data_IF_053692264310
#
_entry.id   IF_053692264310
#
_cell.length_a   1.000
_cell.length_b   1.000
_cell.length_c   1.000
_cell.angle_alpha   90.00
_cell.angle_beta   90.00
_cell.angle_gamma   90.00
#
_symmetry.space_group_name_H-M   'P 1'
#
loop_
_entity.id
_entity.type
_entity.pdbx_description
1 polymer ?
#
# COMPACT_ATOMS: atom_id res chain seq x y z
N UNK A 1 -16.14 15.51 16.96
CA UNK A 1 -15.34 14.74 15.64
C UNK A 1 -15.40 15.37 14.64
N UNK A 2 -14.51 15.66 13.41
CA UNK A 2 -14.19 16.35 12.11
C UNK A 2 -15.68 16.20 11.24
N UNK A 3 -16.24 14.96 12.03
CA UNK A 3 -17.70 14.29 11.17
C UNK A 3 -18.76 15.28 11.74
N UNK A 4 -18.83 15.30 13.43
CA UNK A 4 -19.78 16.13 14.43
C UNK A 4 -19.70 17.73 13.22
N UNK A 5 -18.47 18.20 13.64
CA UNK A 5 -18.27 19.40 12.69
C UNK A 5 -18.75 20.00 11.15
N UNK A 6 -18.34 18.84 10.56
CA UNK A 6 -18.83 18.46 9.16
C UNK A 6 -20.42 18.24 9.50
N UNK A 7 -21.34 17.92 9.87
CA UNK A 7 -22.32 17.67 10.49
C UNK A 7 -23.12 19.32 10.68
N UNK A 8 -22.54 19.72 11.52
CA UNK A 8 -23.01 21.15 11.80
C UNK A 8 -23.04 22.00 10.82
N UNK A 9 -22.22 21.99 9.48
CA UNK A 9 -22.23 23.30 8.54
C UNK A 9 -22.63 22.43 7.07
N UNK A 10 -23.42 21.45 7.30
CA UNK A 10 -24.12 21.24 6.26
C UNK A 10 -25.43 22.33 5.62
N UNK A 11 -26.10 22.70 6.62
CA UNK A 11 -26.93 23.74 5.83
C UNK A 11 -26.44 25.00 5.55
N UNK A 12 -25.21 25.11 6.06
CA UNK A 12 -24.25 26.15 5.13
C UNK A 12 -23.97 25.85 3.45
N UNK A 13 -24.18 24.53 3.22
CA UNK A 13 -23.63 24.28 2.21
C UNK A 13 -24.61 24.16 1.16
N UNK A 14 -26.07 24.29 0.88
CA UNK A 14 -27.03 24.44 0.51
C UNK A 14 -27.29 23.21 -0.70
N UNK A 15 -27.32 21.86 -0.18
CA UNK A 15 -27.29 20.54 -0.96
C UNK A 15 -29.12 20.54 -0.88
N UNK A 16 -29.64 20.21 -2.08
CA UNK A 16 -30.88 19.64 -2.61
C UNK A 16 -30.98 18.43 -3.51
N UNK A 17 -31.59 17.37 -3.04
CA UNK A 17 -31.68 15.85 -3.57
C UNK A 17 -31.44 15.00 -2.90
N UNK A 18 -31.60 13.71 -3.64
CA UNK A 18 -31.21 12.46 -3.43
C UNK A 18 -30.56 11.93 -4.27
N UNK A 19 -29.32 10.83 -4.06
CA UNK A 19 -28.41 10.06 -4.50
C UNK A 19 -28.99 8.93 -5.52
N UNK A 20 -29.14 8.05 -6.17
CA UNK A 20 -29.84 7.09 -7.12
C UNK A 20 -28.59 6.12 -7.68
N UNK A 21 -28.60 5.08 -7.50
CA UNK A 21 -27.72 3.96 -7.90
C UNK A 21 -29.04 3.63 -9.91
N UNK A 22 -27.48 4.13 -10.64
CA UNK A 22 -28.37 3.31 -12.02
C UNK A 22 -27.45 2.45 -12.38
N UNK A 23 -27.62 1.55 -12.54
CA UNK A 23 -26.82 -0.27 -13.25
C UNK A 23 -26.67 -0.95 -11.23
N UNK A 24 -25.96 -1.88 -11.86
CA UNK A 24 -25.09 -2.67 -10.63
C UNK A 24 -23.44 -2.47 -11.14
N UNK A 25 -22.79 -2.47 -10.05
CA UNK A 25 -21.64 -2.04 -10.22
C UNK A 25 -20.60 -3.04 -11.11
N UNK A 26 -19.95 -2.40 -11.91
CA UNK A 26 -18.92 -3.37 -12.55
C UNK A 26 -17.36 -3.11 -12.12
N UNK A 27 -16.83 -4.29 -12.54
CA UNK A 27 -15.44 -4.32 -12.15
C UNK A 27 -14.86 -3.51 -13.83
N UNK A 28 -13.69 -2.66 -12.83
CA UNK A 28 -12.39 -2.14 -14.23
C UNK A 28 -11.33 -1.99 -13.86
N UNK A 29 -10.81 -2.80 -14.27
CA UNK A 29 -9.35 -2.81 -14.44
C UNK A 29 -8.37 -1.53 -14.68
N UNK A 30 -7.81 -0.98 -13.61
CA UNK A 30 -6.85 0.44 -14.31
C UNK A 30 -5.41 0.07 -14.18
N UNK A 31 -5.01 -0.67 -13.21
CA UNK A 31 -3.68 -1.62 -13.53
C UNK A 31 -4.33 -2.91 -12.86
N UNK A 32 -3.20 -4.23 -12.53
CA UNK A 32 -3.74 -5.37 -12.44
C UNK A 32 -3.82 -6.26 -11.49
N UNK A 33 -2.65 -5.77 -10.01
CA UNK A 33 -2.31 -6.19 -8.67
C UNK A 33 -3.36 -5.54 -8.23
N UNK A 34 -3.76 -4.11 -8.22
CA UNK A 34 -5.15 -3.22 -7.42
C UNK A 34 -6.22 -3.20 -8.48
N UNK A 35 -7.35 -4.06 -8.28
CA UNK A 35 -8.87 -4.04 -8.83
C UNK A 35 -9.29 -3.03 -7.85
N UNK A 36 -9.77 -2.12 -9.28
CA UNK A 36 -10.95 -0.89 -9.06
C UNK A 36 -11.94 -1.11 -9.25
N UNK A 37 -13.03 -0.30 -8.55
CA UNK A 37 -14.35 -0.71 -9.14
C UNK A 37 -15.32 0.43 -9.45
N UNK A 38 -15.22 0.35 -10.77
CA UNK A 38 -16.33 1.26 -11.42
C UNK A 38 -18.09 1.59 -10.91
N UNK A 39 -17.99 2.08 -10.39
CA UNK A 39 -19.60 2.48 -10.03
C UNK A 39 -20.24 3.50 -10.06
N UNK A 40 -20.95 3.99 -11.35
CA UNK A 40 -22.24 4.84 -11.67
C UNK A 40 -22.95 5.57 -11.48
N UNK A 41 -22.07 6.51 -10.52
CA UNK A 41 -23.50 7.85 -9.65
C UNK A 41 -23.61 8.26 -10.23
N UNK A 42 -25.20 8.88 -10.86
CA UNK A 42 -25.62 9.75 -11.26
C UNK A 42 -26.34 10.84 -9.96
N UNK A 43 -25.92 12.08 -10.05
CA UNK A 43 -26.17 13.22 -9.52
C UNK A 43 -26.82 14.31 -9.56
N UNK A 44 -27.93 15.58 -9.49
CA UNK A 44 -28.02 16.68 -9.80
C UNK A 44 -27.97 17.44 -8.68
N UNK A 45 -26.95 18.98 -9.57
CA UNK A 45 -26.85 20.24 -9.15
C UNK A 45 -27.78 21.18 -9.44
N UNK A 46 -27.63 22.23 -8.75
CA UNK A 46 -29.17 23.38 -8.88
C UNK A 46 -28.37 24.32 -9.66
N UNK A 47 -27.36 24.38 -11.07
CA UNK A 47 -26.73 25.08 -11.75
C UNK A 47 -27.36 24.68 -13.12
N UNK A 48 -27.48 24.99 -14.56
CA UNK A 48 -28.11 24.35 -15.42
C UNK A 48 -27.05 23.92 -16.16
N UNK A 49 -26.49 22.72 -16.08
CA UNK A 49 -25.95 22.34 -16.79
C UNK A 49 -25.62 20.54 -16.99
N UNK A 50 -25.97 19.79 -17.51
CA UNK A 50 -25.83 18.63 -17.59
C UNK A 50 -26.16 17.63 -15.94
N UNK A 51 -26.52 16.30 -16.56
CA UNK A 51 -26.90 15.41 -15.18
C UNK A 51 -25.41 14.78 -15.82
N UNK A 52 -24.84 14.05 -14.81
CA UNK A 52 -23.60 13.26 -15.28
C UNK A 52 -23.69 11.95 -14.87
N UNK A 53 -23.02 10.90 -15.21
CA UNK A 53 -22.67 9.79 -15.01
C UNK A 53 -21.40 9.42 -14.64
N UNK A 54 -20.94 9.43 -13.03
CA UNK A 54 -19.60 9.23 -12.78
C UNK A 54 -19.18 8.49 -11.93
N UNK A 55 -17.69 7.28 -12.38
CA UNK A 55 -17.21 5.97 -12.24
C UNK A 55 -16.21 6.17 -11.41
N UNK A 56 -16.77 5.11 -10.18
CA UNK A 56 -15.29 5.37 -8.72
C UNK A 56 -14.25 4.25 -9.24
N UNK A 57 -13.52 4.21 -8.30
CA UNK A 57 -11.97 3.42 -8.47
C UNK A 57 -11.60 3.66 -7.12
N UNK A 58 -11.60 2.48 -6.32
CA UNK A 58 -10.82 2.02 -5.06
C UNK A 58 -10.15 0.76 -4.98
N UNK A 59 -8.75 0.20 -4.48
CA UNK A 59 -7.75 -0.18 -4.20
C UNK A 59 -8.12 -1.62 -3.54
N UNK A 60 -8.06 -2.74 -3.56
CA UNK A 60 -8.43 -3.72 -2.39
C UNK A 60 -7.75 -4.62 -2.87
N UNK A 61 -6.59 -5.01 -2.26
CA UNK A 61 -6.14 -6.47 -1.91
C UNK A 61 -5.96 -6.82 -0.62
N UNK A 62 -6.50 -8.40 -0.24
CA UNK A 62 -5.90 -9.18 0.74
C UNK A 62 -5.39 -8.61 1.73
N UNK A 63 -6.38 -8.06 2.98
CA UNK A 63 -6.01 -6.76 4.09
C UNK A 63 -5.32 -7.93 5.10
N UNK A 64 -4.61 -8.07 5.69
CA UNK A 64 -3.64 -8.63 6.47
C UNK A 64 -4.26 -8.28 8.08
N UNK A 65 -5.42 -7.36 7.68
CA UNK A 65 -6.08 -6.30 8.94
C UNK A 65 -7.41 -6.94 9.26
N UNK A 66 -7.28 -7.26 10.86
CA UNK A 66 -8.28 -7.65 11.64
C UNK A 66 -9.69 -6.22 11.17
N UNK A 67 -10.70 -6.65 10.95
CA UNK A 67 -11.98 -5.45 11.15
C UNK A 67 -11.68 -4.72 12.23
N UNK A 68 -11.62 -5.35 14.02
CA UNK A 68 -11.47 -4.30 14.87
C UNK A 68 -10.22 -2.80 14.42
N UNK A 69 -9.24 -3.39 13.90
CA UNK A 69 -7.83 -2.37 12.82
C UNK A 69 -8.59 -1.20 12.19
N UNK A 70 -9.78 -1.63 11.54
CA UNK A 70 -10.64 -1.00 10.84
C UNK A 70 -11.93 -0.42 10.90
N UNK A 71 -12.22 -0.17 12.41
CA UNK A 71 -13.49 0.45 13.20
C UNK A 71 -12.96 1.85 13.35
N UNK A 72 -13.25 2.97 11.99
CA UNK A 72 -13.74 4.34 11.83
C UNK A 72 -14.94 4.67 11.71
N UNK A 73 -15.56 5.01 12.82
CA UNK A 73 -16.39 6.12 13.07
C UNK A 73 -18.06 6.13 12.42
N UNK A 74 -18.32 4.56 11.45
CA UNK A 74 -19.80 4.04 11.83
C UNK A 74 -19.85 3.14 12.21
N UNK A 75 -20.88 3.20 12.94
CA UNK A 75 -21.16 2.13 13.55
C UNK A 75 -21.17 0.49 12.72
N UNK A 76 -20.11 0.47 13.49
CA UNK A 76 -20.03 -1.30 12.92
C UNK A 76 -20.80 -2.69 13.44
N UNK A 77 -21.34 -2.92 12.60
CA UNK A 77 -22.55 -4.08 12.58
C UNK A 77 -21.80 -4.90 13.50
N UNK A 78 -22.06 -5.91 14.79
CA UNK A 78 -21.89 -6.57 15.63
C UNK A 78 -21.36 -7.64 15.11
N UNK A 79 -21.47 -8.31 13.68
CA UNK A 79 -21.24 -9.40 13.15
C UNK A 79 -19.33 -9.27 12.92
N UNK A 80 -19.07 -7.95 12.71
CA UNK A 80 -17.32 -8.01 12.64
C UNK A 80 -16.52 -7.58 13.66
N UNK A 81 -17.53 -8.02 15.03
CA UNK A 81 -16.31 -7.42 16.30
C UNK A 81 -15.27 -8.17 17.03
N UNK A 82 -15.86 -10.02 15.61
CA UNK A 82 -14.95 -10.70 16.25
C UNK A 82 -13.56 -10.63 15.18
N UNK A 83 -12.11 -11.26 15.62
CA UNK A 83 -10.95 -11.57 14.64
C UNK A 83 -11.69 -12.01 13.46
N UNK A 84 -11.67 -10.43 11.86
CA UNK A 84 -12.17 -10.88 10.48
C UNK A 84 -11.15 -10.71 10.08
N UNK A 85 -10.56 -11.08 9.11
CA UNK A 85 -9.67 -11.02 8.17
C UNK A 85 -10.73 -10.35 7.27
N UNK A 86 -10.82 -8.99 6.44
CA UNK A 86 -11.58 -8.76 5.89
C UNK A 86 -11.33 -9.12 4.33
N UNK A 87 -12.62 -9.51 3.71
CA UNK A 87 -12.29 -9.53 2.42
C UNK A 87 -12.49 -8.06 1.98
N UNK A 88 -11.89 -8.88 0.00
CA UNK A 88 -11.89 -7.33 -0.74
C UNK A 88 -13.45 -6.44 -1.12
N UNK A 89 -14.63 -7.55 -0.85
CA UNK A 89 -15.82 -7.24 -1.14
C UNK A 89 -16.77 -6.68 -0.16
N UNK A 90 -15.79 -6.77 1.10
CA UNK A 90 -16.34 -6.38 2.44
C UNK A 90 -15.71 -4.76 2.80
N UNK A 91 -14.26 -4.58 2.34
CA UNK A 91 -13.60 -3.39 2.11
C UNK A 91 -14.19 -2.34 1.47
N UNK A 92 -14.33 -3.02 0.35
CA UNK A 92 -15.05 -2.28 -0.89
C UNK A 92 -16.37 -1.50 -0.65
N UNK A 93 -17.57 -2.05 0.38
CA UNK A 93 -18.84 -1.98 0.62
C UNK A 93 -18.37 -1.01 2.32
N UNK A 94 -17.49 -1.41 2.73
CA UNK A 94 -17.42 -0.13 3.61
C UNK A 94 -16.91 1.33 3.25
N UNK A 95 -15.57 1.44 1.80
CA UNK A 95 -15.95 2.64 1.37
C UNK A 95 -16.86 3.70 0.61
N UNK A 96 -17.33 2.34 0.13
CA UNK A 96 -18.83 2.64 -0.50
C UNK A 96 -19.95 3.73 0.54
N UNK A 97 -19.75 3.00 1.84
CA UNK A 97 -20.57 3.47 2.90
C UNK A 97 -20.33 4.34 3.24
N UNK A 98 -18.69 4.70 3.86
CA UNK A 98 -18.02 5.58 4.14
C UNK A 98 -18.31 7.12 3.35
N UNK A 99 -18.33 6.93 2.21
CA UNK A 99 -18.55 8.06 0.96
C UNK A 99 -20.15 8.64 1.21
N UNK A 100 -20.77 7.14 1.01
CA UNK A 100 -22.27 7.39 0.90
C UNK A 100 -22.70 8.78 2.81
N UNK A 101 -22.11 8.41 3.26
CA UNK A 101 -22.49 8.42 4.91
C UNK A 101 -22.08 9.87 5.26
N UNK A 102 -20.69 10.38 4.67
CA UNK A 102 -19.98 11.56 4.94
C UNK A 102 -20.03 12.92 3.42
N UNK A 103 -21.38 11.83 2.72
CA UNK A 103 -21.71 12.78 1.89
C UNK A 103 -20.39 13.46 0.53
N UNK A 104 -19.32 12.96 0.49
CA UNK A 104 -18.36 12.92 0.31
C UNK A 104 -17.91 13.20 -1.52
N UNK A 105 -17.59 14.68 -1.84
CA UNK A 105 -17.66 14.84 -3.24
C UNK A 105 -16.33 14.27 -3.82
N UNK A 106 -16.54 13.17 -4.46
CA UNK A 106 -15.44 13.02 -5.26
C UNK A 106 -15.36 12.80 -6.67
N UNK A 107 -14.72 13.09 -7.56
CA UNK A 107 -14.41 12.85 -9.14
C UNK A 107 -13.83 11.85 -9.28
N UNK A 108 -14.26 10.75 -9.93
CA UNK A 108 -13.75 9.15 -10.23
C UNK A 108 -13.64 9.32 -12.05
N UNK A 109 -12.81 7.90 -12.37
CA UNK A 109 -12.08 7.66 -13.40
C UNK A 109 -11.76 9.54 -14.16
N UNK A 110 -11.03 10.40 -13.10
CA UNK A 110 -9.80 11.00 -13.76
C UNK A 110 -7.93 10.64 -13.30
N UNK A 111 -8.07 10.96 -14.31
CA UNK A 111 -6.49 10.67 -14.26
C UNK A 111 -5.84 12.31 -14.42
N UNK A 112 -4.83 12.25 -13.91
CA UNK A 112 -3.94 13.95 -12.86
C UNK A 112 -3.24 13.89 -13.96
N UNK A 113 -2.91 15.10 -14.90
CA UNK A 113 -2.30 15.49 -16.17
C UNK A 113 -1.26 15.85 -15.46
N UNK A 114 -1.30 16.84 -14.88
CA UNK A 114 -0.40 17.47 -14.28
C UNK A 114 -0.95 19.14 -12.82
N UNK A 115 0.25 19.35 -12.09
CA UNK A 115 -0.34 20.61 -10.80
C UNK A 115 0.56 21.34 -11.17
N UNK A 116 0.18 22.81 -10.78
CA UNK A 116 1.50 23.87 -10.63
C UNK A 116 1.05 24.69 -9.69
N UNK A 117 1.78 24.99 -8.71
CA UNK A 117 1.78 25.66 -7.47
C UNK A 117 2.16 27.52 -8.17
N UNK A 118 1.07 28.18 -8.00
CA UNK A 118 1.62 29.69 -8.25
C UNK A 118 1.87 30.54 -7.25
N UNK A 119 2.45 30.93 -7.04
CA UNK A 119 3.31 31.50 -5.75
C UNK A 119 2.63 32.90 -5.69
N UNK A 120 2.37 33.55 -7.13
CA UNK A 120 1.67 34.65 -6.77
C UNK A 120 0.44 34.81 -6.23
N UNK A 121 -0.27 33.91 -6.58
CA UNK A 121 -1.80 33.90 -6.02
C UNK A 121 -1.70 32.59 -5.17
N UNK A 122 -0.67 32.28 -4.48
CA UNK A 122 -0.95 31.14 -3.45
C UNK A 122 -1.93 29.62 -3.64
N UNK A 123 -2.21 29.64 -5.27
CA UNK A 123 -2.98 28.44 -5.42
C UNK A 123 -2.38 27.31 -5.99
N UNK A 124 -2.88 26.14 -6.07
CA UNK A 124 -2.25 24.94 -7.03
C UNK A 124 -3.71 24.88 -8.05
N UNK A 125 -3.21 24.68 -9.33
CA UNK A 125 -4.16 24.43 -10.73
C UNK A 125 -3.49 22.69 -10.36
N UNK A 126 -4.70 21.99 -10.63
CA UNK A 126 -4.49 20.67 -10.99
C UNK A 126 -5.43 20.30 -12.54
N UNK A 127 -5.03 20.10 -13.21
CA UNK A 127 -5.60 19.01 -14.69
C UNK A 127 -5.48 18.01 -14.44
N UNK A 128 -6.82 17.57 -14.88
CA UNK A 128 -6.86 15.98 -15.02
C UNK A 128 -8.00 15.67 -16.29
N UNK A 129 -7.92 14.42 -16.43
CA UNK A 129 -8.67 14.36 -17.51
C UNK A 129 -10.23 12.74 -17.06
N UNK A 130 -11.26 13.33 -17.23
CA UNK A 130 -12.25 12.30 -17.06
C UNK A 130 -12.95 11.90 -18.79
N UNK A 131 -13.51 11.26 -18.32
CA UNK A 131 -14.54 10.43 -19.50
C UNK A 131 -14.98 11.94 -20.64
N UNK A 132 -15.98 12.82 -19.73
CA UNK A 132 -16.11 13.94 -20.10
C UNK A 132 -15.57 14.69 -20.77
N UNK A 133 -13.73 15.01 -20.98
CA UNK A 133 -12.56 15.41 -21.44
C UNK A 133 -12.31 15.95 -20.28
N UNK A 134 -11.40 16.78 -20.92
CA UNK A 134 -10.41 17.58 -19.62
C UNK A 134 -11.18 18.51 -18.86
N UNK A 135 -10.37 18.66 -17.75
CA UNK A 135 -11.10 19.85 -16.53
C UNK A 135 -9.99 20.09 -15.59
N UNK A 136 -10.44 20.88 -15.09
CA UNK A 136 -9.36 22.04 -14.13
C UNK A 136 -9.69 22.20 -12.95
N UNK A 137 -8.92 22.03 -12.10
CA UNK A 137 -9.57 22.39 -10.34
C UNK A 137 -8.48 23.47 -9.47
N UNK A 138 -8.31 24.34 -9.10
CA UNK A 138 -7.92 25.41 -8.53
C UNK A 138 -8.35 25.23 -6.74
N UNK A 139 -7.37 25.15 -6.29
CA UNK A 139 -7.17 25.38 -4.56
C UNK A 139 -6.16 25.67 -4.03
N UNK A 140 -6.13 26.03 -2.91
CA UNK A 140 -5.21 26.86 -1.83
C UNK A 140 -4.12 25.81 -1.74
N UNK A 141 -4.76 24.44 -1.37
CA UNK A 141 -3.99 23.44 -0.87
C UNK A 141 -4.18 22.17 -1.58
N UNK A 142 -3.49 21.29 -1.86
CA UNK A 142 -3.09 20.07 -2.00
C UNK A 142 -2.50 18.90 -1.01
N UNK A 143 -3.68 17.93 -1.04
CA UNK A 143 -3.06 16.51 -0.33
C UNK A 143 -2.90 15.50 -1.66
N UNK A 144 -1.61 15.08 -1.26
CA UNK A 144 -1.76 14.22 -2.32
C UNK A 144 -1.82 12.64 -1.96
N UNK A 145 -2.30 11.42 -2.14
CA UNK A 145 -3.12 10.52 -0.88
C UNK A 145 -2.55 9.42 -2.49
N UNK A 146 -1.94 8.96 -3.51
CA UNK A 146 -1.89 8.17 -4.10
C UNK A 146 -0.72 6.93 -3.44
N UNK A 147 -0.65 6.72 -2.24
CA UNK A 147 -0.02 5.11 -1.80
C UNK A 147 1.48 5.31 -1.99
N UNK A 148 2.31 4.29 -1.19
CA UNK A 148 3.35 4.36 -1.16
C UNK A 148 4.29 4.30 -1.95
N UNK A 149 4.10 3.15 -3.34
CA UNK A 149 4.43 2.83 -3.98
C UNK A 149 4.64 3.42 -5.73
N UNK A 150 5.50 3.51 -6.26
CA UNK A 150 5.64 3.44 -7.79
C UNK A 150 4.21 3.08 -8.70
N UNK A 151 3.34 3.60 -9.20
CA UNK A 151 2.70 3.08 -10.65
C UNK A 151 3.26 2.61 -11.69
N UNK A 152 4.51 2.36 -11.37
CA UNK A 152 5.44 2.28 -12.89
C UNK A 152 6.17 0.58 -12.55
N UNK A 153 5.47 -0.72 -13.17
CA UNK A 153 6.03 -1.97 -13.06
C UNK A 153 7.14 -1.82 -13.12
N UNK A 154 8.22 -2.78 -12.42
CA UNK A 154 9.70 -2.79 -12.78
C UNK A 154 9.66 -4.39 -13.34
N UNK A 155 9.90 -4.71 -14.29
CA UNK A 155 10.17 -6.21 -15.24
C UNK A 155 11.77 -5.98 -15.25
N UNK A 156 12.63 -6.37 -14.70
CA UNK A 156 14.47 -6.84 -14.82
C UNK A 156 14.41 -6.67 -16.06
N UNK A 157 15.50 -6.37 -16.76
CA UNK A 157 15.91 -6.95 -18.26
C UNK A 157 16.73 -7.96 -18.17
N UNK A 158 15.96 -8.80 -18.99
CA UNK A 158 16.19 -10.52 -18.79
C UNK A 158 16.27 -10.73 -20.63
N UNK A 159 17.74 -11.23 -20.78
CA UNK A 159 17.98 -11.53 -22.15
C UNK A 159 16.89 -12.34 -22.87
N UNK A 160 16.75 -12.67 -23.95
CA UNK A 160 15.75 -12.96 -24.64
C UNK A 160 14.45 -13.21 -24.85
N UNK A 161 14.14 -12.07 -24.07
CA UNK A 161 12.65 -12.31 -23.86
C UNK A 161 11.56 -11.91 -25.23
N UNK A 162 12.22 -11.87 -26.13
CA UNK A 162 11.68 -11.84 -27.84
C UNK A 162 11.60 -13.18 -28.32
N UNK A 163 11.97 -13.92 -27.66
CA UNK A 163 11.96 -15.64 -28.13
C UNK A 163 11.14 -16.62 -27.79
N UNK A 164 10.68 -16.01 -26.16
CA UNK A 164 9.38 -16.74 -25.55
C UNK A 164 8.30 -17.11 -25.63
N UNK A 165 7.17 -17.85 -25.99
CA UNK A 165 6.50 -18.05 -26.75
C UNK A 165 4.87 -17.66 -25.69
N UNK A 166 5.31 -18.25 -24.13
CA UNK A 166 4.63 -18.51 -23.42
C UNK A 166 4.33 -16.87 -22.92
N UNK A 167 3.09 -16.55 -22.00
CA UNK A 167 3.08 -15.11 -21.74
C UNK A 167 4.16 -14.33 -20.29
N UNK A 168 4.65 -13.99 -20.77
CA UNK A 168 5.32 -12.88 -19.33
C UNK A 168 4.67 -11.51 -19.01
N UNK A 169 4.84 -11.36 -17.88
CA UNK A 169 3.83 -10.11 -17.38
C UNK A 169 4.15 -10.07 -15.62
N UNK A 170 4.31 -8.52 -15.82
CA UNK A 170 3.87 -8.36 -14.29
C UNK A 170 2.98 -8.40 -13.60
N UNK A 171 3.40 -8.47 -12.27
CA UNK A 171 2.44 -8.92 -10.61
C UNK A 171 1.16 -7.55 -11.17
N UNK A 172 1.46 -6.68 -11.23
CA UNK A 172 0.87 -5.69 -12.36
C UNK A 172 -0.42 -6.26 -13.36
N UNK A 173 0.04 -6.49 -14.63
CA UNK A 173 -0.89 -7.09 -15.31
C UNK A 173 -1.64 -8.74 -15.28
N UNK A 174 -1.24 -8.93 -13.98
CA UNK A 174 -2.02 -10.46 -13.82
C UNK A 174 -3.51 -9.74 -13.08
N UNK A 175 -4.40 -10.39 -13.21
CA UNK A 175 -5.60 -10.48 -12.51
C UNK A 175 -6.43 -11.37 -11.75
N UNK A 176 -6.52 -12.60 -12.13
CA UNK A 176 -7.21 -13.68 -11.53
C UNK A 176 -6.74 -15.42 -12.12
N UNK A 177 -6.42 -16.01 -11.19
CA UNK A 177 -6.17 -17.64 -11.98
C UNK A 177 -7.26 -17.99 -13.21
N UNK A 178 -8.47 -17.93 -12.62
CA UNK A 178 -9.54 -17.93 -14.17
C UNK A 178 -9.38 -17.14 -15.73
N UNK A 179 -9.15 -16.07 -15.61
CA UNK A 179 -8.10 -15.34 -16.75
C UNK A 179 -7.13 -16.12 -17.18
N UNK A 180 -5.94 -16.59 -16.73
CA UNK A 180 -5.32 -17.88 -16.98
C UNK A 180 -5.46 -19.42 -17.31
N UNK A 181 -6.10 -19.60 -16.85
CA UNK A 181 -6.93 -21.03 -17.75
C UNK A 181 -7.84 -20.84 -18.98
N UNK A 182 -8.16 -19.76 -18.99
CA UNK A 182 -9.11 -19.46 -20.11
C UNK A 182 -7.95 -19.34 -21.38
N UNK A 183 -7.23 -18.46 -20.97
CA UNK A 183 -5.93 -18.40 -21.87
C UNK A 183 -5.30 -19.93 -22.15
N UNK A 184 -5.70 -20.90 -21.79
CA UNK A 184 -5.18 -22.04 -22.06
C UNK A 184 -3.44 -22.20 -20.96
N UNK A 185 -3.54 -21.73 -19.53
CA UNK A 185 -2.09 -21.50 -18.89
C UNK A 185 -2.17 -22.83 -18.30
N UNK A 186 -1.79 -23.37 -17.95
CA UNK A 186 -1.49 -24.76 -17.48
C UNK A 186 -0.70 -25.02 -15.95
N UNK A 187 0.87 -24.37 -16.07
CA UNK A 187 1.99 -23.73 -15.44
C UNK A 187 2.38 -22.49 -15.34
N UNK A 188 2.74 -21.84 -13.89
CA UNK A 188 3.16 -20.80 -14.24
C UNK A 188 4.31 -20.36 -13.01
N UNK A 189 5.34 -19.54 -13.75
CA UNK A 189 6.75 -19.07 -12.65
C UNK A 189 6.16 -18.00 -11.67
N UNK A 190 6.14 -17.72 -10.97
CA UNK A 190 6.22 -17.03 -9.89
C UNK A 190 7.87 -16.34 -9.20
N UNK A 191 7.98 -15.16 -10.11
CA UNK A 191 9.23 -14.14 -9.86
C UNK A 191 9.07 -13.50 -8.90
N UNK A 192 9.83 -14.25 -7.03
CA UNK A 192 9.10 -13.44 -6.33
C UNK A 192 8.34 -14.06 -4.93
N UNK A 193 8.65 -13.64 -3.88
CA UNK A 193 7.94 -14.19 -2.76
C UNK A 193 7.64 -13.06 -1.56
N UNK A 194 7.24 -11.53 -1.72
CA UNK A 194 6.71 -11.15 -0.98
C UNK A 194 4.84 -11.48 -0.73
N UNK A 195 3.87 -10.71 0.10
CA UNK A 195 2.89 -11.01 0.23
C UNK A 195 2.12 -11.33 -1.28
N UNK A 196 2.30 -10.41 -2.18
CA UNK A 196 0.78 -10.62 -3.36
C UNK A 196 1.55 -11.79 -3.85
N UNK A 197 2.71 -12.18 -4.47
CA UNK A 197 3.46 -13.80 -4.85
C UNK A 197 2.92 -14.97 -4.13
N UNK A 198 2.48 -15.28 -2.90
CA UNK A 198 2.02 -15.81 -1.81
C UNK A 198 0.70 -15.76 -1.92
N UNK A 199 -0.08 -15.00 -2.74
CA UNK A 199 -1.74 -14.48 -2.93
C UNK A 199 -2.09 -15.19 -4.20
N UNK A 200 -1.22 -14.92 -5.00
CA UNK A 200 -1.55 -15.62 -6.71
C UNK A 200 -0.98 -17.20 -6.67
N UNK A 201 0.21 -17.48 -5.83
CA UNK A 201 0.33 -18.87 -5.20
C UNK A 201 -1.33 -19.92 -5.01
N UNK A 202 -1.17 -19.00 -4.26
CA UNK A 202 -3.01 -19.42 -3.27
C UNK A 202 -4.30 -19.57 -4.75
N UNK A 203 -4.10 -18.72 -5.38
CA UNK A 203 -5.40 -18.12 -6.45
C UNK A 203 -4.60 -18.97 -7.62
N UNK A 204 -3.66 -19.35 -7.92
CA UNK A 204 -3.28 -20.39 -8.95
C UNK A 204 -3.82 -21.95 -8.69
N UNK A 205 -2.97 -22.21 -7.10
CA UNK A 205 -2.71 -23.30 -6.98
C UNK A 205 -4.71 -23.79 -7.24
N UNK A 206 -5.43 -22.86 -6.29
CA UNK A 206 -7.25 -22.95 -6.55
C UNK A 206 -8.08 -23.54 -7.94
N UNK A 207 -7.24 -22.80 -8.60
CA UNK A 207 -7.70 -22.83 -10.22
C UNK A 207 -6.75 -24.16 -10.94
N UNK A 208 -6.24 -25.04 -10.31
CA UNK A 208 -5.52 -26.01 -10.18
C UNK A 208 -4.17 -25.95 -11.64
N UNK A 209 -3.59 -24.43 -11.52
CA UNK A 209 -2.34 -23.65 -12.41
C UNK A 209 -1.17 -24.85 -11.44
N UNK A 210 -0.38 -25.32 -12.24
CA UNK A 210 1.03 -25.54 -11.54
C UNK A 210 1.82 -24.70 -11.49
N UNK A 211 2.25 -24.45 -10.42
CA UNK A 211 2.83 -22.88 -10.12
C UNK A 211 4.28 -23.45 -9.21
N UNK A 212 5.39 -22.88 -9.84
CA UNK A 212 6.72 -22.66 -9.23
C UNK A 212 7.16 -21.14 -9.15
N UNK A 213 7.44 -20.94 -7.14
CA UNK A 213 7.92 -20.31 -7.14
C UNK A 213 9.36 -19.99 -7.25
N UNK A 214 9.77 -18.76 -7.66
CA UNK A 214 11.09 -18.52 -8.14
C UNK A 214 11.59 -17.63 -6.73
N UNK A 215 12.65 -17.82 -6.10
CA UNK A 215 13.24 -17.34 -4.94
C UNK A 215 14.45 -16.69 -5.37
N UNK A 216 14.58 -15.25 -5.28
CA UNK A 216 16.06 -15.09 -5.41
C UNK A 216 17.31 -15.22 -3.90
N UNK A 217 16.79 -14.59 -2.76
CA UNK A 217 17.12 -14.30 -1.68
C UNK A 217 16.85 -15.11 -0.51
N UNK A 218 17.05 -14.82 0.91
CA UNK A 218 16.07 -15.53 2.12
C UNK A 218 15.10 -14.17 2.12
N UNK A 219 14.04 -14.61 2.41
CA UNK A 219 12.54 -13.83 2.80
C UNK A 219 12.72 -14.16 4.18
N UNK A 220 11.94 -13.16 4.62
CA UNK A 220 11.60 -12.72 6.29
C UNK A 220 10.16 -12.79 6.22
N UNK A 221 10.15 -13.80 7.07
CA UNK A 221 8.34 -14.40 7.53
C UNK A 221 8.10 -14.60 8.21
N UNK A 222 6.87 -13.95 8.85
CA UNK A 222 5.87 -13.74 10.00
C UNK A 222 4.94 -14.45 10.07
N UNK A 223 4.24 -14.97 11.20
CA UNK A 223 2.94 -15.50 11.16
C UNK A 223 2.10 -14.32 11.38
N UNK A 224 1.34 -14.53 10.84
CA UNK A 224 -0.24 -13.38 11.03
C UNK A 224 -0.77 -13.59 12.47
N UNK A 225 -0.97 -14.79 13.52
CA UNK A 225 -0.93 -14.41 14.32
C UNK A 225 0.19 -13.50 15.54
N UNK A 226 1.12 -13.00 15.02
CA UNK A 226 2.21 -12.36 15.90
C UNK A 226 1.74 -11.37 15.26
N UNK A 227 1.25 -10.67 14.23
CA UNK A 227 1.02 -9.14 13.99
C UNK A 227 -0.43 -8.87 14.47
N UNK A 228 -1.10 -9.98 14.21
CA UNK A 228 -2.83 -9.98 15.18
C UNK A 228 -2.47 -9.78 16.40
N UNK A 229 -1.36 -9.87 17.48
CA UNK A 229 -1.23 -10.07 18.51
C UNK A 229 -2.16 -8.59 18.97
N UNK A 230 -2.56 -8.35 20.42
CA UNK A 230 -2.59 -7.34 21.03
C UNK A 230 -1.75 -6.58 21.63
N UNK A 231 -0.31 -6.94 21.51
CA UNK A 231 0.87 -6.47 21.91
C UNK A 231 1.62 -5.59 21.00
N UNK A 232 0.76 -5.87 19.29
CA UNK A 232 1.39 -5.49 18.30
C UNK A 232 0.10 -5.05 17.86
N UNK A 233 0.51 -5.30 15.98
CA UNK A 233 -0.52 -4.24 15.27
C UNK A 233 -2.32 -5.04 15.94
N UNK A 234 -2.28 -5.60 16.67
CA UNK A 234 -3.21 -6.18 16.95
C UNK A 234 -4.18 -5.58 18.07
N UNK A 235 -3.72 -4.33 18.73
CA UNK A 235 -3.58 -3.65 20.06
C UNK A 235 -5.72 -2.62 19.41
N UNK A 236 -6.48 -3.35 18.51
CA UNK A 236 -7.41 -2.26 18.33
C UNK A 236 -8.93 -3.02 19.53
N UNK A 237 -8.82 -4.11 20.07
CA UNK A 237 -9.87 -5.03 20.45
C UNK A 237 -10.13 -4.21 22.35
N UNK A 238 -9.05 -3.41 22.42
CA UNK A 238 -9.09 -2.21 23.53
C UNK A 238 -9.84 -0.76 22.95
N UNK A 239 -10.63 -0.77 21.69
CA UNK A 239 -11.26 0.41 21.56
C UNK A 239 -9.92 1.12 20.29
N UNK A 240 -10.71 1.82 18.86
CA UNK A 240 -9.90 2.71 18.37
C UNK A 240 -8.95 4.04 18.44
N UNK A 241 -9.47 4.70 19.91
CA UNK A 241 -9.16 5.58 20.36
C UNK A 241 -7.77 5.10 21.06
N UNK A 242 -7.99 3.99 22.02
CA UNK A 242 -7.28 3.69 22.67
C UNK A 242 -5.70 2.98 21.71
N UNK A 243 -6.00 1.77 20.69
CA UNK A 243 -5.16 1.31 19.86
C UNK A 243 -4.26 2.27 19.17
N UNK A 244 -4.84 3.53 18.49
CA UNK A 244 -4.36 4.69 17.81
C UNK A 244 -3.32 5.23 18.96
N UNK A 245 -3.23 5.62 20.15
CA UNK A 245 -2.70 5.84 21.05
C UNK A 245 -1.33 5.41 21.06
N UNK A 246 -1.67 3.65 21.25
CA UNK A 246 -0.50 2.72 21.42
C UNK A 246 0.44 2.77 20.78
N UNK A 247 -0.42 2.64 19.15
CA UNK A 247 0.56 2.81 18.20
C UNK A 247 1.63 3.94 17.87
N UNK A 248 0.88 5.19 18.24
CA UNK A 248 1.78 6.38 17.26
C UNK A 248 2.35 6.93 19.03
N UNK A 249 2.50 6.58 20.41
CA UNK A 249 2.97 7.20 21.04
C UNK A 249 4.53 6.90 21.07
N UNK A 250 4.92 6.68 20.68
CA UNK A 250 6.58 5.80 20.51
C UNK A 250 7.41 6.79 19.42
N UNK A 251 8.22 7.17 18.89
CA UNK A 251 9.08 7.63 17.79
C UNK A 251 9.52 6.11 17.32
N UNK A 252 8.82 5.92 15.73
CA UNK A 252 8.92 5.12 14.87
C UNK A 252 10.55 4.22 15.03
N UNK A 253 11.61 4.89 15.36
CA UNK A 253 12.99 4.11 15.36
C UNK A 253 12.92 3.36 17.05
N UNK A 254 11.81 3.73 18.07
CA UNK A 254 12.20 2.80 19.29
C UNK A 254 10.68 1.89 18.89
N UNK A 255 9.52 2.25 18.63
CA UNK A 255 9.11 1.50 18.07
C UNK A 255 8.52 -0.26 17.58
N UNK A 256 9.84 -0.08 16.07
CA UNK A 256 10.42 -0.35 15.42
C UNK A 256 11.26 -1.90 16.01
N UNK A 257 12.30 -1.03 17.05
CA UNK A 257 12.93 -2.03 17.76
C UNK A 257 12.22 -2.87 18.66
N UNK A 258 10.82 -2.52 19.61
CA UNK A 258 10.51 -3.12 20.65
C UNK A 258 9.48 -4.44 19.97
N UNK A 259 8.94 -3.59 18.49
CA UNK A 259 8.09 -4.99 17.86
C UNK A 259 9.15 -5.97 17.43
N UNK A 260 9.95 -5.58 17.01
CA UNK A 260 11.33 -6.64 16.35
C UNK A 260 11.21 -7.84 17.74
N UNK A 261 12.13 -7.22 19.23
CA UNK A 261 11.88 -7.75 20.06
C UNK A 261 11.01 -8.57 21.01
N UNK A 262 9.83 -8.35 20.36
CA UNK A 262 8.66 -9.06 20.55
C UNK A 262 8.25 -10.05 19.52
N UNK A 263 8.05 -9.75 18.77
CA UNK A 263 8.77 -11.22 17.79
C UNK A 263 9.24 -12.06 17.70
N UNK A 264 10.71 -11.61 18.27
CA UNK A 264 11.30 -12.67 18.66
C UNK A 264 11.41 -13.46 19.95
N UNK A 265 10.60 -12.71 20.65
CA UNK A 265 9.92 -13.54 21.66
C UNK A 265 9.49 -14.32 21.34
N UNK A 266 8.58 -14.20 20.65
CA UNK A 266 7.25 -14.94 19.91
C UNK A 266 7.55 -16.22 19.49
N UNK A 267 8.88 -16.05 18.34
CA UNK A 267 9.23 -16.64 17.94
C UNK A 267 10.08 -18.07 18.35
N UNK A 268 10.69 -17.60 19.42
CA UNK A 268 11.83 -18.36 20.47
C UNK A 268 10.98 -19.64 21.21
N UNK A 269 9.22 -19.36 20.82
CA UNK A 269 8.78 -20.54 21.74
C UNK A 269 8.46 -21.39 20.74
N UNK A 270 8.40 -21.09 19.52
CA UNK A 270 8.51 -22.13 18.81
C UNK A 270 9.90 -21.98 17.50
N UNK A 271 10.66 -22.88 17.99
CA UNK A 271 11.93 -22.29 17.08
C UNK A 271 12.11 -23.16 15.89
N UNK A 272 11.05 -24.01 15.58
CA UNK A 272 10.65 -24.99 14.28
C UNK A 272 9.73 -24.82 13.53
N UNK A 273 9.50 -23.61 13.77
CA UNK A 273 7.81 -23.40 12.83
C UNK A 273 7.93 -23.57 11.21
N UNK A 274 9.17 -23.11 10.64
CA UNK A 274 9.45 -23.06 9.56
C UNK A 274 10.57 -23.85 9.18
N UNK A 275 10.97 -24.61 9.93
CA UNK A 275 12.04 -25.71 9.64
C UNK A 275 11.51 -26.79 8.11
N UNK A 276 9.86 -26.91 8.38
CA UNK A 276 9.08 -27.89 6.98
C UNK A 276 9.50 -27.26 5.59
N UNK A 277 9.33 -25.76 6.11
CA UNK A 277 8.97 -24.78 4.85
C UNK A 277 10.98 -24.58 3.98
N UNK A 278 11.52 -24.58 5.56
CA UNK A 278 13.02 -24.61 4.93
C UNK A 278 13.61 -26.19 4.12
N UNK A 279 12.83 -27.18 4.67
CA UNK A 279 13.02 -28.46 4.03
C UNK A 279 12.63 -28.55 3.09
N UNK A 280 11.63 -28.22 2.49
CA UNK A 280 11.22 -27.94 1.55
C UNK A 280 11.89 -27.42 0.41
N UNK A 281 12.78 -26.60 0.56
CA UNK A 281 13.96 -25.86 0.09
C UNK A 281 13.60 -24.02 0.07
N UNK A 282 12.60 -23.56 0.56
CA UNK A 282 12.30 -22.42 0.38
C UNK A 282 13.55 -21.50 1.38
N UNK A 283 14.10 -20.74 1.17
CA UNK A 283 15.24 -20.10 2.00
C UNK A 283 14.42 -18.83 3.18
N UNK A 284 13.96 -19.19 4.52
CA UNK A 284 13.24 -18.62 5.27
C UNK A 284 14.55 -18.04 6.29
N UNK A 285 13.84 -16.58 6.44
CA UNK A 285 13.86 -16.11 7.67
C UNK A 285 12.81 -15.57 9.10
N UNK A 286 13.03 -15.89 10.07
CA UNK A 286 11.89 -16.08 10.80
C UNK A 286 12.53 -14.74 11.77
N UNK A 287 11.34 -14.25 12.66
CA UNK A 287 12.00 -13.45 13.50
C UNK A 287 12.92 -13.19 14.91
N UNK A 288 13.27 -14.73 14.86
CA UNK A 288 14.67 -14.57 15.69
C UNK A 288 16.36 -14.38 15.11
N UNK A 289 15.85 -13.99 13.34
CA UNK A 289 16.45 -13.22 13.12
C UNK A 289 17.40 -11.47 13.48
N UNK A 290 18.41 -11.49 13.78
CA UNK A 290 18.24 -9.95 14.47
C UNK A 290 18.19 -8.91 13.39
N UNK A 291 18.24 -9.22 12.45
CA UNK A 291 17.99 -8.48 11.01
C UNK A 291 16.66 -8.24 10.47
N UNK A 292 15.93 -8.86 11.12
CA UNK A 292 15.01 -9.16 10.65
C UNK A 292 13.46 -8.49 11.47
N UNK A 293 13.01 -6.89 11.17
CA UNK A 293 12.06 -6.48 11.83
C UNK A 293 10.99 -5.80 10.75
N UNK A 294 9.59 -6.20 10.91
CA UNK A 294 8.53 -5.97 10.02
C UNK A 294 8.50 -4.23 10.05
N UNK A 295 9.15 -3.55 11.00
CA UNK A 295 8.09 -2.32 10.86
C UNK A 295 9.51 -1.95 10.00
N UNK A 296 10.44 -2.24 10.19
CA UNK A 296 11.63 -1.86 9.04
C UNK A 296 11.26 -1.62 7.68
N UNK A 297 10.85 -3.36 7.49
CA UNK A 297 10.21 -4.16 5.94
C UNK A 297 9.26 -3.10 5.65
N UNK A 298 8.04 -2.38 6.49
CA UNK A 298 7.20 -1.22 5.93
C UNK A 298 7.80 -0.02 5.77
N UNK A 299 8.41 0.46 6.58
CA UNK A 299 8.92 1.51 6.35
C UNK A 299 10.12 2.41 5.89
N UNK A 300 10.73 1.27 5.61
CA UNK A 300 12.03 1.72 5.01
C UNK A 300 12.33 1.13 3.54
N UNK A 301 11.89 0.06 3.37
CA UNK A 301 11.93 -1.25 2.25
C UNK A 301 10.30 -1.21 1.49
N UNK A 302 9.16 -0.27 1.72
CA UNK A 302 8.08 -1.25 1.60
C UNK A 302 7.69 -2.87 1.00
N UNK A 303 8.26 -3.11 1.64
CA UNK A 303 8.68 -5.00 0.97
C UNK A 303 9.96 -5.53 1.64
N UNK A 304 9.81 -6.55 0.86
CA UNK A 304 10.94 -7.32 1.55
C UNK A 304 10.52 -8.49 2.67
N UNK A 305 9.57 -8.89 2.46
CA UNK A 305 8.98 -9.58 4.15
C UNK A 305 7.55 -10.31 3.37
N UNK A 306 6.98 -11.77 4.35
CA UNK A 306 5.61 -12.01 3.79
C UNK A 306 4.80 -12.37 5.17
N UNK A 307 3.91 -11.73 5.33
CA UNK A 307 2.88 -12.37 6.02
C UNK A 307 1.90 -13.52 5.73
N UNK A 308 2.33 -14.62 6.70
CA UNK A 308 2.17 -16.08 6.70
C UNK A 308 0.37 -16.01 7.33
N UNK A 309 0.31 -16.50 6.24
CA UNK A 309 -1.57 -17.01 6.33
C UNK A 309 -2.16 -18.30 6.30
N UNK A 310 -0.87 -19.26 6.79
CA UNK A 310 -0.92 -20.50 6.15
C UNK A 310 -0.94 -20.88 4.63
N UNK A 311 -0.63 -19.86 3.81
CA UNK A 311 -0.15 -20.18 2.57
C UNK A 311 1.34 -21.09 2.12
N UNK A 312 2.44 -20.94 3.19
CA UNK A 312 3.19 -21.57 3.28
C UNK A 312 3.08 -23.00 3.32
N UNK A 313 2.35 -23.95 3.85
CA UNK A 313 1.81 -25.17 3.94
C UNK A 313 1.58 -25.81 2.49
N UNK A 314 1.43 -24.75 1.14
CA UNK A 314 1.52 -25.00 0.18
C UNK A 314 2.56 -25.79 -0.50
N UNK A 315 3.65 -25.42 0.22
CA UNK A 315 5.33 -25.38 -0.44
C UNK A 315 5.39 -26.51 0.70
N UNK A 316 5.49 -26.65 1.82
CA UNK A 316 6.09 -27.66 2.80
C UNK A 316 5.23 -29.15 2.40
N UNK A 317 3.64 -29.33 2.02
CA UNK A 317 3.26 -30.23 1.53
C UNK A 317 3.70 -30.50 -0.14
N UNK A 318 4.71 -29.79 -0.91
CA UNK A 318 4.40 -29.96 -2.14
C UNK A 318 3.88 -30.16 -2.97
N UNK A 319 2.55 -29.15 -3.10
CA UNK A 319 1.87 -28.49 -3.79
C UNK A 319 1.78 -27.88 -4.88
N UNK A 320 2.67 -27.11 -4.36
CA UNK A 320 3.24 -26.32 -5.29
C UNK A 320 5.45 -26.23 -5.64
N UNK A 321 5.68 -25.93 -6.15
CA UNK A 321 7.47 -25.88 -6.62
C UNK A 321 8.00 -24.87 -5.53
N UNK A 322 9.40 -24.87 -5.74
CA UNK A 322 10.04 -23.62 -5.37
C UNK A 322 11.50 -23.90 -5.84
N UNK A 323 12.05 -22.84 -6.21
CA UNK A 323 13.24 -22.63 -7.02
C UNK A 323 13.75 -21.66 -6.49
N UNK A 324 15.04 -21.61 -5.26
CA UNK A 324 15.65 -21.41 -4.43
C UNK A 324 17.09 -20.87 -4.53
N UNK A 325 17.54 -19.75 -4.56
CA UNK A 325 18.75 -19.24 -4.41
C UNK A 325 19.31 -18.96 -5.67
N UNK A 326 18.66 -18.94 -6.97
CA UNK A 326 18.65 -18.49 -8.12
C UNK A 326 18.23 -17.03 -8.75
N UNK A 327 18.84 -16.50 -9.84
CA UNK A 327 18.10 -15.05 -10.67
C UNK A 327 18.02 -15.89 -11.52
N UNK A 328 16.71 -15.43 -12.43
CA UNK A 328 16.25 -15.46 -14.16
C UNK A 328 17.37 -14.34 -14.76
N UNK A 329 17.96 -15.03 -15.44
CA UNK A 329 18.98 -14.87 -16.71
C UNK A 329 18.29 -14.56 -18.36
N UNK A 330 18.04 -15.28 -18.57
CA UNK A 330 17.43 -14.95 -19.71
C UNK A 330 16.10 -16.04 -20.38
N UNK A 331 15.77 -15.80 -21.59
CA UNK A 331 14.08 -16.49 -21.90
C UNK A 331 14.95 -17.71 -23.23
N UNK A 332 14.33 -18.79 -22.87
CA UNK A 332 14.38 -19.30 -24.75
C UNK A 332 12.87 -20.02 -25.01
N UNK A 333 12.76 -20.25 -26.04
CA UNK A 333 11.08 -20.26 -26.96
C UNK A 333 10.23 -21.10 -26.10
N UNK A 334 10.48 -21.69 -25.00
CA UNK A 334 9.79 -22.21 -23.61
C UNK A 334 10.10 -21.86 -22.19
N UNK A 335 11.44 -22.23 -22.00
CA UNK A 335 11.79 -21.55 -20.45
C UNK A 335 12.36 -20.03 -20.43
N UNK A 336 12.43 -20.52 -18.64
CA UNK A 336 12.88 -19.62 -18.51
C UNK A 336 14.42 -19.89 -17.91
N UNK A 337 16.12 -19.80 -18.61
CA UNK A 337 16.88 -19.79 -17.65
C UNK A 337 17.75 -19.37 -16.43
N UNK A 338 18.04 -20.00 -15.64
CA UNK A 338 18.58 -18.90 -14.36
C UNK A 338 19.73 -19.33 -14.53
N UNK A 339 20.73 -18.67 -13.35
CA UNK A 339 21.72 -17.85 -12.33
C UNK A 339 22.52 -19.76 -12.47
N UNK A 340 22.21 -20.58 -12.02
CA UNK A 340 23.02 -22.18 -11.56
C UNK A 340 22.64 -23.03 -13.07
N UNK A 341 22.76 -22.11 -14.40
CA UNK A 341 22.84 -23.27 -15.26
C UNK A 341 21.42 -23.82 -15.34
N UNK A 342 20.24 -24.07 -14.47
CA UNK A 342 19.15 -24.61 -14.48
C UNK A 342 17.94 -23.71 -15.62
N UNK A 343 16.80 -24.82 -16.01
CA UNK A 343 15.80 -24.12 -16.53
C UNK A 343 14.68 -24.54 -16.27
N UNK A 344 13.77 -23.72 -16.29
CA UNK A 344 12.41 -24.15 -16.33
C UNK A 344 10.99 -23.68 -17.00
N UNK A 345 10.44 -24.72 -17.07
CA UNK A 345 9.58 -25.15 -18.04
C UNK A 345 8.07 -24.56 -18.04
N UNK A 346 7.30 -23.26 -18.01
CA UNK A 346 6.14 -22.83 -17.77
C UNK A 346 5.58 -21.95 -19.32
N UNK A 347 4.05 -21.72 -19.14
CA UNK A 347 3.91 -21.60 -20.02
C UNK A 347 3.10 -19.78 -19.87
N UNK A 348 3.43 -19.54 -18.28
CA UNK A 348 3.43 -18.80 -18.08
C UNK A 348 4.62 -17.91 -17.02
N UNK A 349 4.94 -16.65 -17.07
CA UNK A 349 6.39 -16.38 -16.14
C UNK A 349 5.53 -14.68 -15.57
N UNK A 350 5.04 -14.51 -14.21
CA UNK A 350 4.63 -13.73 -13.63
C UNK A 350 5.71 -12.86 -12.83
N UNK A 351 5.53 -11.91 -13.15
CA UNK A 351 6.89 -11.21 -12.39
C UNK A 351 6.06 -10.13 -11.20
N UNK A 352 7.26 -10.43 -9.73
CA UNK A 352 6.80 -10.02 -8.34
C UNK A 352 7.77 -8.90 -7.92
N UNK A 353 8.17 -8.39 -9.30
CA UNK A 353 9.64 -7.63 -8.79
C UNK A 353 9.45 -6.21 -8.41
N UNK A 354 7.94 -5.70 -7.91
CA UNK A 354 8.00 -4.37 -7.52
C UNK A 354 7.63 -3.33 -8.24
N UNK A 355 7.95 -2.55 -7.64
CA UNK A 355 7.68 -0.69 -9.11
C UNK A 355 9.00 -0.41 -8.97
N UNK A 356 9.27 0.79 -9.79
CA UNK A 356 10.49 1.26 -9.78
C UNK A 356 10.50 2.51 -9.05
N UNK A 357 11.57 2.21 -8.05
CA UNK A 357 11.61 3.52 -7.01
C UNK A 357 12.50 4.11 -7.64
N UNK A 358 12.98 4.69 -9.20
CA UNK A 358 13.60 6.07 -9.55
C UNK A 358 12.55 6.55 -9.64
N UNK A 359 12.33 7.65 -8.90
CA UNK A 359 11.29 9.18 -8.72
C UNK A 359 10.23 8.32 -9.53
N UNK A 360 9.05 8.22 -8.85
CA UNK A 360 7.83 8.19 -9.13
C UNK A 360 7.45 9.65 -9.53
N UNK A 361 7.41 9.77 -10.60
CA UNK A 361 7.15 11.20 -10.96
C UNK A 361 4.98 10.95 -11.01
N UNK A 362 4.48 11.13 -9.94
CA UNK A 362 2.81 11.67 -10.20
C UNK A 362 3.47 12.82 -9.79
N UNK A 363 2.50 14.07 -10.90
CA UNK A 363 2.52 15.31 -10.36
C UNK A 363 3.87 16.11 -10.82
N UNK A 364 3.77 17.70 -11.86
CA UNK A 364 4.80 17.06 -13.02
C UNK A 364 6.28 17.14 -12.94
N UNK A 365 7.17 16.71 -14.25
CA UNK A 365 8.37 15.93 -13.12
C UNK A 365 9.52 16.74 -13.08
N UNK A 366 9.59 18.30 -13.18
CA UNK A 366 11.15 18.16 -12.96
C UNK A 366 11.00 19.24 -12.01
N UNK A 367 10.00 20.62 -11.83
CA UNK A 367 9.70 21.61 -11.01
C UNK A 367 9.75 21.16 -9.69
N UNK A 368 8.45 20.07 -9.69
CA UNK A 368 7.99 19.67 -8.12
C UNK A 368 9.10 18.83 -7.65
N UNK A 369 9.61 17.17 -8.67
CA UNK A 369 10.34 16.22 -8.03
C UNK A 369 11.65 16.73 -7.60
N UNK A 370 12.36 18.05 -7.74
CA UNK A 370 13.16 18.64 -7.48
C UNK A 370 13.20 19.26 -5.91
N UNK A 371 12.04 19.17 -5.68
CA UNK A 371 11.44 19.97 -4.38
C UNK A 371 10.76 18.93 -2.92
N UNK A 372 10.55 18.05 -3.98
CA UNK A 372 9.83 16.91 -2.52
C UNK A 372 11.36 16.42 -1.98
N UNK A 373 11.19 16.53 -0.60
CA UNK A 373 11.80 15.46 0.24
C UNK A 373 11.39 14.03 -0.02
N UNK A 374 12.02 13.14 0.26
CA UNK A 374 11.83 11.32 0.24
C UNK A 374 10.60 11.58 1.79
N UNK A 375 9.45 10.77 0.79
CA UNK A 375 8.23 10.41 1.62
C UNK A 375 8.66 9.02 2.54
N UNK A 376 8.55 8.69 3.42
CA UNK A 376 8.78 7.21 4.20
C UNK A 376 10.18 7.44 4.63
N UNK A 377 10.63 6.23 4.92
CA UNK A 377 12.27 6.33 5.44
C UNK A 377 11.77 7.28 6.90
N UNK A 378 13.06 7.07 7.70
CA UNK A 378 13.07 7.69 8.67
C UNK A 378 14.02 9.28 8.70
N UNK A 379 14.39 10.03 9.35
CA UNK A 379 15.04 11.25 9.65
C UNK A 379 16.28 10.77 11.10
N UNK A 380 17.04 11.92 10.94
CA UNK A 380 17.47 11.71 11.96
C UNK A 380 16.76 11.68 13.79
N UNK A 381 15.85 12.65 13.51
CA UNK A 381 15.37 12.53 14.92
C UNK A 381 14.57 10.83 15.19
N UNK A 382 14.73 9.87 14.24
CA UNK A 382 13.96 8.59 14.08
C UNK A 382 12.13 8.55 13.50
N UNK A 383 11.96 9.70 13.01
CA UNK A 383 10.54 9.85 12.67
C UNK A 383 10.53 9.76 11.04
N UNK A 384 8.92 9.30 10.50
CA UNK A 384 8.46 9.34 9.41
C UNK A 384 9.06 10.27 8.62
N UNK A 385 9.88 10.68 7.45
CA UNK A 385 9.80 11.44 6.05
C UNK A 385 8.77 12.16 5.68
N UNK A 386 8.87 13.42 5.43
CA UNK A 386 7.54 13.86 3.97
C UNK A 386 6.07 13.68 4.45
N UNK A 387 5.83 12.55 5.43
CA UNK A 387 4.25 11.92 5.66
C UNK A 387 3.24 13.11 6.91
N UNK A 388 2.88 13.45 6.27
CA UNK A 388 1.25 14.21 7.10
C UNK A 388 1.58 15.47 7.44
N UNK A 389 2.79 15.48 7.39
CA UNK A 389 3.19 16.97 8.09
C UNK A 389 3.22 18.00 6.55
N UNK A 390 3.51 19.11 6.83
CA UNK A 390 3.66 20.23 5.74
C UNK A 390 5.43 20.01 5.06
N UNK A 391 4.97 19.82 4.23
CA UNK A 391 6.64 19.20 2.81
C UNK A 391 7.61 20.40 2.96
N UNK A 392 8.44 19.79 2.85
CA UNK A 392 10.05 20.90 3.23
C UNK A 392 10.36 21.90 2.19
N UNK A 393 10.01 21.79 0.75
CA UNK A 393 10.11 22.56 -0.62
C UNK A 393 8.78 22.96 -1.04
N UNK A 394 7.58 22.72 -0.41
CA UNK A 394 6.28 23.27 -1.25
C UNK A 394 5.38 23.14 -0.59
N UNK A 395 5.05 25.08 -0.54
CA UNK A 395 3.87 25.90 0.17
C UNK A 395 2.91 25.03 -0.14
N UNK A 396 1.70 24.74 0.96
CA UNK A 396 0.22 24.53 0.87
C UNK A 396 0.03 23.12 0.50
N UNK A 397 1.09 22.12 0.37
CA UNK A 397 1.16 20.44 -0.23
C UNK A 397 0.89 19.26 1.14
N UNK A 398 0.84 18.54 1.08
CA UNK A 398 0.76 17.57 2.21
C UNK A 398 1.04 16.12 1.67
N UNK A 399 1.27 15.47 1.92
CA UNK A 399 1.50 13.92 1.54
C UNK A 399 0.93 12.83 2.86
N UNK A 400 -0.20 12.43 2.43
CA UNK A 400 -0.95 11.21 3.16
C UNK A 400 -0.55 9.66 2.54
N UNK A 401 -0.34 8.27 3.27
CA UNK A 401 -0.76 7.35 2.99
C UNK A 401 -0.33 6.65 4.44
N UNK A 402 0.48 5.34 3.92
CA UNK A 402 0.27 4.29 5.16
C UNK A 402 -1.35 3.35 4.94
N UNK A 403 -0.86 2.75 6.51
CA UNK A 403 -1.92 1.80 6.61
C UNK A 403 -2.66 2.58 7.74
N UNK A 404 -4.21 1.60 7.55
CA UNK A 404 -5.20 2.35 8.02
C UNK A 404 -4.74 3.01 9.65
N UNK A 405 -4.24 2.60 10.99
CA UNK A 405 -3.48 3.31 11.30
C UNK A 405 -2.57 5.10 11.61
N UNK A 406 -2.22 4.74 10.73
CA UNK A 406 -1.62 6.28 10.43
C UNK A 406 -2.48 7.05 9.32
N UNK A 407 -3.61 6.64 9.46
CA UNK A 407 -4.68 7.45 8.18
C UNK A 407 -5.42 7.79 9.64
N UNK A 408 -6.08 7.10 10.26
CA UNK A 408 -6.77 7.73 11.63
C UNK A 408 -5.81 8.38 12.57
N UNK A 409 -5.14 8.17 12.88
CA UNK A 409 -4.33 9.12 13.69
C UNK A 409 -3.59 10.35 13.03
N UNK A 410 -3.69 10.76 11.77
CA UNK A 410 -2.64 11.78 11.29
C UNK A 410 -4.13 12.60 10.74
N UNK A 411 -4.79 11.61 9.75
CA UNK A 411 -6.16 12.99 9.23
C UNK A 411 -6.29 13.95 9.67
N UNK A 412 -6.52 13.33 11.20
CA UNK A 412 -6.94 14.91 11.93
C UNK A 412 -6.28 16.09 11.61
N UNK A 413 -4.81 15.47 12.57
CA UNK A 413 -3.79 16.65 12.33
C UNK A 413 -3.38 17.49 11.08
N UNK A 414 -3.51 16.26 9.83
CA UNK A 414 -3.34 17.37 8.56
C UNK A 414 -5.03 17.77 8.44
N UNK A 415 -6.15 17.66 8.71
CA UNK A 415 -7.34 18.67 8.66
C UNK A 415 -7.07 19.90 9.73
N UNK A 416 -6.47 19.75 11.12
CA UNK A 416 -6.28 21.19 11.45
C UNK A 416 -5.44 22.02 10.88
N UNK A 417 -4.16 21.35 10.20
CA UNK A 417 -3.09 22.04 9.88
C UNK A 417 -3.56 23.00 8.73
N UNK A 418 -4.18 22.26 8.06
CA UNK A 418 -5.20 22.89 6.68
C UNK A 418 -6.13 24.35 7.21
N UNK A 419 -6.91 23.82 8.13
CA UNK A 419 -7.61 24.56 9.07
C UNK A 419 -7.13 25.98 9.14
N UNK A 420 -5.82 25.74 9.99
CA UNK A 420 -5.10 26.50 10.39
C UNK A 420 -4.77 27.10 9.21
N UNK A 421 -3.99 27.13 8.64
CA UNK A 421 -3.88 27.85 6.73
C UNK A 421 -4.50 28.49 6.36
N UNK A 422 -5.61 28.10 6.50
CA UNK A 422 -7.09 29.31 5.78
C UNK A 422 -7.69 30.01 6.71
N UNK A 423 -6.74 29.54 7.88
CA UNK A 423 -7.27 31.00 9.31
C UNK A 423 -6.23 32.10 9.52
N UNK A 424 -4.93 31.64 8.98
CA UNK A 424 -3.73 32.11 8.91
C UNK A 424 -3.15 32.30 10.31
N UNK A 425 -3.53 30.80 11.14
CA UNK A 425 -3.14 30.18 12.23
C UNK A 425 -1.90 29.11 12.72
N UNK A 426 -1.82 29.12 11.26
CA UNK A 426 -0.14 28.14 11.14
C UNK A 426 0.85 28.45 11.59
N UNK A 427 1.81 28.51 12.27
CA UNK A 427 2.85 28.93 12.12
C UNK A 427 4.12 28.53 11.41
N UNK A 428 5.50 28.92 11.04
CA UNK A 428 6.09 28.47 9.83
C UNK A 428 6.28 27.21 9.85
N UNK A 429 6.65 26.47 9.35
CA UNK A 429 6.76 25.06 9.07
C UNK A 429 7.96 25.06 9.63
N UNK A 430 8.53 23.66 10.67
CA UNK A 430 9.62 23.35 11.25
C UNK A 430 10.04 22.56 9.56
N UNK A 431 11.14 23.08 9.47
CA UNK A 431 12.10 22.39 8.29
C UNK A 431 13.55 22.37 8.25
N UNK A 432 13.79 22.33 10.13
CA UNK A 432 15.19 21.66 9.88
C UNK A 432 15.59 20.64 10.64
N UNK A 433 15.41 19.69 9.78
CA UNK A 433 15.92 17.82 10.61
C UNK A 433 17.78 18.17 10.68
N UNK A 434 17.63 17.53 11.97
CA UNK A 434 19.32 17.65 12.38
C UNK A 434 19.78 17.15 11.63
N UNK A 435 20.81 17.56 10.89
CA UNK A 435 21.70 16.84 9.93
C UNK A 435 22.91 16.05 11.50
N UNK A 436 22.92 14.73 10.70
CA UNK A 436 23.99 13.98 11.41
C UNK A 436 25.15 14.46 12.10
N UNK A 437 25.67 14.93 13.38
CA UNK A 437 26.89 15.43 13.54
C UNK A 437 27.91 14.27 12.81
N UNK A 438 28.79 14.42 11.53
CA UNK A 438 29.79 13.75 11.64
C UNK A 438 30.79 13.14 12.56
N UNK A 439 30.44 12.11 13.44
CA UNK A 439 31.34 12.18 14.63
C UNK A 439 33.09 11.91 13.60
N UNK A 440 33.49 13.47 13.29
CA UNK A 440 34.76 13.87 13.11
C UNK A 440 35.50 14.35 13.48
N UNK A 441 35.20 14.80 15.26
CA UNK A 441 35.65 15.39 16.04
C UNK A 441 35.62 14.45 17.26
N UNK A 442 36.93 13.59 17.90
CA UNK A 442 37.13 13.47 19.13
C UNK A 442 37.13 14.27 20.13
N UNK A 443 35.97 14.69 20.48
CA UNK A 443 35.80 15.12 21.93
C UNK A 443 36.10 14.17 22.95
N UNK A 444 37.33 14.00 23.85
CA UNK A 444 37.87 12.76 24.95
C UNK A 444 36.69 13.56 25.81
N UNK A 445 36.27 11.99 26.64
CA UNK A 445 35.91 12.60 27.92
C UNK A 445 34.52 11.73 27.60
N UNK A 446 34.34 10.34 28.85
CA UNK A 446 33.30 9.87 29.22
C UNK A 446 32.23 10.02 28.74
N UNK A 447 32.16 8.85 28.49
CA UNK A 447 30.55 7.68 28.25
C UNK A 447 29.76 7.69 29.33
N UNK A 448 28.76 7.28 28.86
CA UNK A 448 27.74 6.93 29.74
C UNK A 448 26.58 6.31 28.83
N UNK A 449 26.32 4.77 28.38
CA UNK A 449 25.16 3.89 28.55
C UNK A 449 24.12 3.71 27.88
#
# INVERSE_FOLDING_TARGET
>A
TIAAALLETKELRGIIGSINLSGSAQVIPATPSPKFIDSAITFRTASPALGDKARNLIEATSFTQTSSSLEAETHYDEKYAAPHMLTRDELTEQIQEYVDTFDLDVINSATVQSTNYDKLTNEWTVKFRTSAGQRTAVSKHLVQATGVSSQKPFIPDIADGHLYKGISMHSANYKNAAILKARGIESALIIGCANTAFDLLEDCHAAGIQTTMVVRSPTYIVPVDYVCDSRALGAYNIGVEAGDRMAMTLPTCIDGQLGRDLFAQFASHEPDRYAPLSAAGFPVLDSRNPECALMHNLVERAGGHYVDVDTTDLITQGAVGVKADVEPCAYTETRLCFSDDSTADADAVVWFTGFADKDVNVLGPRAIAARLDPTWMLDNEGEIRGMWKRHLHVDNYWVVGGHTQHLWWHSRTVALQIKAALEGLLPPAYRDTPSPQVSGQTASGDGFI
#
